data_IF_216186900199
#
_entry.id   IF_216186900199
#
_cell.length_a   1.000
_cell.length_b   1.000
_cell.length_c   1.000
_cell.angle_alpha   90.00
_cell.angle_beta   90.00
_cell.angle_gamma   90.00
#
_symmetry.space_group_name_H-M   'P 1'
#
loop_
_entity.id
_entity.type
_entity.pdbx_description
1 polymer ?
#
# COMPACT_ATOMS: atom_id res chain seq x y z
N UNK A 1 -21.29 -24.57 -110.84
CA UNK A 1 -21.80 -23.04 -110.15
C UNK A 1 -21.13 -22.69 -108.64
N UNK A 2 -20.34 -21.81 -109.23
CA UNK A 2 -19.34 -21.65 -108.01
C UNK A 2 -20.42 -20.74 -106.97
N UNK A 3 -20.17 -21.39 -105.70
CA UNK A 3 -20.18 -20.70 -104.52
C UNK A 3 -18.95 -20.74 -103.53
N UNK A 4 -18.24 -19.80 -102.85
CA UNK A 4 -16.78 -19.76 -101.90
C UNK A 4 -17.39 -19.03 -100.60
N UNK A 5 -16.89 -19.89 -99.61
CA UNK A 5 -17.24 -19.58 -98.29
C UNK A 5 -16.59 -20.32 -97.67
N UNK A 6 -15.15 -20.23 -96.67
CA UNK A 6 -14.99 -18.75 -96.04
C UNK A 6 -13.91 -18.96 -94.35
N UNK A 7 -13.28 -19.41 -94.48
CA UNK A 7 -12.14 -19.23 -93.10
C UNK A 7 -12.88 -19.71 -91.92
N UNK A 8 -12.25 -19.86 -91.04
CA UNK A 8 -11.03 -19.31 -90.04
C UNK A 8 -10.13 -20.58 -89.21
N UNK A 9 -9.06 -20.52 -89.20
CA UNK A 9 -8.09 -21.27 -88.62
C UNK A 9 -7.65 -20.57 -87.62
N UNK A 10 -7.99 -21.05 -86.46
CA UNK A 10 -7.84 -20.63 -84.77
C UNK A 10 -6.47 -21.09 -84.50
N UNK A 11 -5.25 -20.64 -84.27
CA UNK A 11 -3.95 -21.00 -84.06
C UNK A 11 -4.28 -20.52 -82.23
N UNK A 12 -4.64 -21.28 -81.46
CA UNK A 12 -4.67 -21.08 -79.92
C UNK A 12 -2.78 -21.26 -79.72
N UNK A 13 -2.30 -20.71 -79.39
CA UNK A 13 -1.30 -20.01 -78.52
C UNK A 13 -0.94 -20.07 -77.01
N UNK A 14 -0.88 -21.47 -76.62
CA UNK A 14 -0.70 -21.28 -75.47
C UNK A 14 1.05 -20.47 -74.55
N UNK A 15 0.99 -19.60 -74.38
CA UNK A 15 1.69 -19.26 -73.59
C UNK A 15 2.03 -19.86 -72.08
N UNK A 16 3.08 -20.97 -72.36
CA UNK A 16 3.26 -21.31 -70.95
C UNK A 16 4.37 -20.57 -70.56
N UNK A 17 3.70 -19.57 -68.96
CA UNK A 17 4.95 -18.63 -68.49
C UNK A 17 5.34 -19.23 -67.34
N UNK A 18 6.76 -19.37 -67.44
CA UNK A 18 7.87 -19.94 -66.42
C UNK A 18 8.11 -19.14 -65.68
N UNK A 19 7.82 -19.02 -64.81
CA UNK A 19 7.66 -17.99 -63.53
C UNK A 19 9.28 -19.25 -62.84
N UNK A 20 10.68 -18.72 -63.27
CA UNK A 20 12.05 -18.95 -62.77
C UNK A 20 12.10 -18.30 -60.99
N UNK A 21 11.80 -19.60 -60.78
CA UNK A 21 11.67 -18.80 -59.23
C UNK A 21 13.65 -18.50 -58.72
N UNK A 22 13.48 -17.38 -58.60
CA UNK A 22 14.90 -17.13 -58.15
C UNK A 22 15.41 -17.95 -57.21
N UNK A 23 16.48 -19.16 -57.15
CA UNK A 23 16.87 -19.29 -56.09
C UNK A 23 17.64 -18.29 -55.04
N UNK A 24 16.89 -17.95 -54.21
CA UNK A 24 17.48 -16.91 -52.82
C UNK A 24 19.02 -17.66 -52.48
N UNK A 25 20.44 -16.70 -52.32
CA UNK A 25 21.39 -17.00 -51.54
C UNK A 25 21.16 -17.57 -50.56
N UNK A 26 22.05 -18.19 -50.02
CA UNK A 26 21.36 -18.74 -48.72
C UNK A 26 23.08 -18.04 -47.35
N UNK A 27 22.44 -17.87 -46.52
CA UNK A 27 23.41 -17.17 -45.27
C UNK A 27 24.18 -18.43 -45.01
N UNK A 28 25.60 -17.93 -44.85
CA UNK A 28 26.81 -18.22 -44.22
C UNK A 28 26.97 -18.83 -43.20
N UNK A 29 28.18 -19.72 -42.32
CA UNK A 29 27.93 -20.00 -41.08
C UNK A 29 28.21 -18.91 -40.49
N UNK A 30 28.90 -18.49 -40.83
CA UNK A 30 29.82 -17.18 -39.86
C UNK A 30 28.70 -15.84 -39.94
N UNK A 31 27.83 -15.63 -41.02
CA UNK A 31 26.25 -14.87 -40.59
C UNK A 31 25.61 -15.45 -39.37
N UNK A 32 25.69 -16.84 -39.59
CA UNK A 32 24.67 -17.26 -37.98
C UNK A 32 24.87 -16.92 -36.87
N UNK A 33 26.36 -16.97 -36.93
CA UNK A 33 27.01 -17.04 -35.57
C UNK A 33 27.01 -15.82 -35.09
N UNK A 34 26.91 -14.74 -36.04
CA UNK A 34 27.02 -13.60 -35.70
C UNK A 34 25.43 -12.67 -34.98
N UNK A 35 25.02 -13.18 -35.81
CA UNK A 35 23.38 -13.38 -35.51
C UNK A 35 23.43 -13.80 -34.15
N UNK A 36 23.77 -15.01 -34.00
CA UNK A 36 22.88 -15.39 -32.59
C UNK A 36 24.07 -14.83 -31.55
N UNK A 37 24.98 -14.26 -31.63
CA UNK A 37 26.04 -13.74 -30.52
C UNK A 37 25.00 -12.38 -30.46
N UNK A 38 24.96 -11.78 -31.46
CA UNK A 38 24.18 -10.11 -31.07
C UNK A 38 22.57 -10.55 -30.53
N UNK A 39 21.91 -11.43 -31.05
CA UNK A 39 20.85 -11.50 -30.23
C UNK A 39 21.03 -12.11 -28.79
N UNK A 40 21.73 -12.99 -28.56
CA UNK A 40 21.86 -13.73 -27.27
C UNK A 40 22.56 -12.05 -26.19
N UNK A 41 23.46 -11.39 -26.72
CA UNK A 41 23.69 -9.94 -26.10
C UNK A 41 22.26 -9.27 -25.98
N UNK A 42 21.41 -9.13 -26.62
CA UNK A 42 20.39 -8.58 -26.21
C UNK A 42 19.27 -9.25 -25.68
N UNK A 43 19.15 -10.02 -25.64
CA UNK A 43 18.40 -11.22 -24.38
C UNK A 43 19.01 -11.29 -23.14
N UNK A 44 19.99 -11.27 -22.85
CA UNK A 44 20.57 -11.42 -21.64
C UNK A 44 20.42 -9.82 -21.23
N UNK A 45 20.54 -8.67 -21.54
CA UNK A 45 20.26 -7.15 -21.65
C UNK A 45 19.03 -6.90 -20.98
N UNK A 46 17.70 -7.75 -21.78
CA UNK A 46 16.80 -7.75 -21.34
C UNK A 46 16.20 -8.69 -20.10
N UNK A 47 16.59 -9.73 -20.14
CA UNK A 47 16.68 -10.54 -18.64
C UNK A 47 16.92 -9.58 -17.50
N UNK A 48 18.35 -8.84 -17.40
CA UNK A 48 18.71 -8.15 -16.17
C UNK A 48 17.70 -7.01 -15.95
N UNK A 49 17.41 -6.61 -17.15
CA UNK A 49 15.76 -5.10 -16.78
C UNK A 49 14.74 -6.21 -15.91
N UNK A 50 14.19 -7.14 -16.40
CA UNK A 50 13.09 -7.78 -16.44
C UNK A 50 13.22 -8.36 -14.58
N UNK A 51 14.80 -9.18 -14.34
CA UNK A 51 14.99 -9.18 -12.94
C UNK A 51 14.71 -8.28 -11.43
N UNK A 52 15.47 -7.14 -12.56
CA UNK A 52 15.43 -5.89 -11.20
C UNK A 52 14.56 -5.19 -11.72
N UNK A 53 13.19 -5.00 -12.76
CA UNK A 53 12.17 -4.54 -12.33
C UNK A 53 11.14 -5.62 -11.39
N UNK A 54 11.18 -6.83 -11.33
CA UNK A 54 10.81 -8.10 -10.45
C UNK A 54 11.23 -7.66 -9.01
N UNK A 55 12.39 -7.62 -9.06
CA UNK A 55 12.39 -7.00 -7.38
C UNK A 55 12.12 -5.91 -7.22
N UNK A 56 11.95 -4.51 -7.49
CA UNK A 56 11.54 -3.29 -7.35
C UNK A 56 9.71 -3.58 -6.74
N UNK A 57 9.27 -4.18 -7.95
CA UNK A 57 7.86 -4.85 -7.61
C UNK A 57 7.44 -5.14 -6.37
N UNK A 58 8.75 -6.05 -5.87
CA UNK A 58 8.45 -6.56 -4.52
C UNK A 58 8.30 -6.11 -3.58
N UNK A 59 9.33 -4.93 -3.67
CA UNK A 59 9.57 -3.43 -2.51
C UNK A 59 8.41 -2.90 -2.43
N UNK A 60 8.18 -2.18 -3.76
CA UNK A 60 6.75 -1.21 -4.03
C UNK A 60 5.64 -2.08 -2.93
N UNK A 61 5.33 -3.36 -3.23
CA UNK A 61 3.96 -4.53 -2.47
C UNK A 61 4.56 -4.21 -1.20
N UNK A 62 5.47 -4.35 -0.75
CA UNK A 62 6.03 -4.42 0.60
C UNK A 62 5.42 -2.95 1.19
N UNK A 63 6.13 -1.64 0.43
CA UNK A 63 5.54 -0.29 0.88
C UNK A 63 4.14 0.40 1.06
N UNK A 64 3.82 -0.70 0.12
CA UNK A 64 1.93 0.03 -0.31
C UNK A 64 1.50 -0.62 1.01
N UNK A 65 1.91 -1.66 1.07
CA UNK A 65 1.06 -2.69 2.49
C UNK A 65 1.04 -1.85 3.77
N UNK A 66 2.29 -1.63 4.10
CA UNK A 66 3.12 -1.03 5.28
C UNK A 66 1.86 0.62 5.21
N UNK A 67 2.19 1.48 4.39
CA UNK A 67 1.03 2.72 3.73
C UNK A 67 -0.27 2.55 4.24
N UNK A 68 -0.41 1.01 3.23
CA UNK A 68 -2.22 1.09 3.79
C UNK A 68 -2.15 0.36 5.20
N UNK A 69 -1.59 0.01 5.85
CA UNK A 69 -2.44 -1.14 7.32
C UNK A 69 -2.09 0.49 8.30
N UNK A 70 -0.93 1.39 8.06
CA UNK A 70 -0.88 2.37 8.96
C UNK A 70 -1.86 3.68 8.73
N UNK A 71 -1.71 3.69 7.67
CA UNK A 71 -2.86 4.83 7.27
C UNK A 71 -4.54 4.43 7.48
N UNK A 72 -4.78 2.71 7.54
CA UNK A 72 -6.05 2.76 8.12
C UNK A 72 -5.99 2.68 9.71
N UNK A 73 -4.92 2.35 10.39
CA UNK A 73 -4.57 2.35 11.58
C UNK A 73 -4.70 3.67 12.64
N UNK A 74 -4.31 4.70 12.01
CA UNK A 74 -4.36 6.49 12.27
C UNK A 74 -5.50 6.88 11.77
N UNK A 75 -6.00 5.93 10.86
CA UNK A 75 -7.35 7.23 10.08
C UNK A 75 -8.68 6.18 11.52
N UNK A 76 -8.14 5.35 11.86
CA UNK A 76 -9.64 4.19 13.08
C UNK A 76 -8.99 5.27 14.37
N UNK A 77 -7.75 5.03 14.79
CA UNK A 77 -7.51 5.84 15.82
C UNK A 77 -7.98 7.19 16.09
N UNK A 78 -7.83 8.21 14.88
CA UNK A 78 -7.94 9.35 14.62
C UNK A 78 -9.71 9.46 14.72
N UNK A 79 -10.34 8.76 13.78
CA UNK A 79 -11.93 8.71 14.35
C UNK A 79 -12.25 8.49 15.40
N UNK A 80 -11.77 7.67 16.42
CA UNK A 80 -12.23 7.13 17.52
C UNK A 80 -11.81 8.88 18.75
N UNK A 81 -10.30 9.50 18.87
CA UNK A 81 -9.72 10.33 19.02
C UNK A 81 -10.61 11.15 18.81
N UNK A 82 -11.84 12.18 17.68
CA UNK A 82 -12.09 12.83 17.77
C UNK A 82 -13.87 12.54 18.73
N UNK A 83 -14.53 11.15 18.72
CA UNK A 83 -15.37 11.20 19.39
C UNK A 83 -15.14 10.80 20.53
N UNK A 84 -13.96 11.34 21.49
CA UNK A 84 -13.59 11.41 22.89
C UNK A 84 -14.97 12.18 23.88
N UNK A 85 -15.61 11.59 24.52
CA UNK A 85 -16.43 12.38 25.44
C UNK A 85 -15.36 12.66 26.88
N UNK A 86 -15.47 13.89 27.39
CA UNK A 86 -15.33 14.02 28.81
C UNK A 86 -15.67 13.10 29.76
N UNK A 87 -14.95 12.74 30.70
CA UNK A 87 -14.73 12.05 31.64
C UNK A 87 -15.45 12.76 33.00
N UNK A 88 -17.04 12.95 33.24
CA UNK A 88 -17.01 14.04 34.42
C UNK A 88 -17.24 13.18 35.63
N UNK A 89 -16.87 11.70 35.92
CA UNK A 89 -16.84 10.90 37.13
C UNK A 89 -15.86 10.66 37.03
N UNK A 90 -14.84 10.23 36.44
CA UNK A 90 -13.48 9.51 36.45
C UNK A 90 -13.49 8.44 36.22
N UNK A 91 -14.53 7.52 36.33
CA UNK A 91 -14.73 6.56 36.24
C UNK A 91 -14.12 5.24 35.25
N UNK A 92 -13.71 5.75 33.45
CA UNK A 92 -12.89 5.83 32.73
C UNK A 92 -11.52 6.01 33.49
N UNK A 93 -11.09 7.42 33.37
CA UNK A 93 -9.47 7.22 33.05
C UNK A 93 -9.22 8.37 34.22
N UNK A 94 -10.17 7.74 35.64
CA UNK A 94 -9.50 8.05 37.27
C UNK A 94 -9.47 9.37 37.55
N UNK A 95 -9.62 10.24 36.57
CA UNK A 95 -9.37 11.76 37.10
C UNK A 95 -10.74 12.29 36.01
N UNK A 96 -11.27 13.03 36.91
CA UNK A 96 -13.24 13.83 36.36
C UNK A 96 -12.64 15.24 35.65
N UNK A 97 -13.62 15.17 34.70
CA UNK A 97 -13.26 16.61 33.86
C UNK A 97 -12.00 16.92 33.09
N UNK A 98 -11.55 15.33 32.94
CA UNK A 98 -10.53 15.36 31.20
C UNK A 98 -11.50 14.34 30.22
N UNK A 99 -11.39 14.63 28.48
CA UNK A 99 -11.23 13.92 28.15
C UNK A 99 -9.89 12.85 27.47
N UNK A 100 -9.16 13.24 27.78
CA UNK A 100 -8.28 11.94 27.36
C UNK A 100 -7.25 11.54 28.83
N UNK A 101 -6.80 10.46 29.04
CA UNK A 101 -5.62 10.09 29.77
C UNK A 101 -4.86 9.52 29.16
N UNK A 102 -3.11 9.93 29.16
CA UNK A 102 -2.06 9.34 29.25
C UNK A 102 -1.62 7.69 29.66
N UNK A 103 -1.51 6.99 29.14
CA UNK A 103 -1.59 5.41 29.92
C UNK A 103 0.22 5.23 29.26
N UNK A 104 0.46 4.10 30.06
CA UNK A 104 1.98 3.68 29.67
C UNK A 104 2.91 4.33 29.51
N UNK A 105 3.56 5.28 30.31
CA UNK A 105 4.09 6.42 29.89
C UNK A 105 4.38 6.88 28.81
N UNK A 106 3.54 7.56 27.70
CA UNK A 106 2.79 8.11 27.17
C UNK A 106 3.05 7.58 25.46
N UNK A 107 2.69 5.90 25.38
CA UNK A 107 2.92 5.38 25.19
C UNK A 107 1.15 4.58 24.48
N UNK A 108 0.34 4.77 25.62
CA UNK A 108 -1.05 4.47 25.12
C UNK A 108 -2.41 6.03 25.62
N UNK A 109 -3.12 6.05 24.80
CA UNK A 109 -4.07 7.10 25.59
C UNK A 109 -5.37 6.30 25.60
N UNK A 110 -5.96 6.64 26.89
CA UNK A 110 -7.32 6.05 27.22
C UNK A 110 -9.13 7.24 27.04
N UNK A 111 -9.80 6.98 26.91
CA UNK A 111 -10.84 8.03 26.36
C UNK A 111 -12.01 7.23 26.48
N UNK A 112 -13.19 7.86 26.86
CA UNK A 112 -14.41 7.46 26.37
C UNK A 112 -14.91 7.47 24.99
N UNK A 113 -15.10 6.58 23.95
CA UNK A 113 -15.83 6.83 23.04
C UNK A 113 -16.77 6.93 22.82
N UNK A 114 -17.50 8.03 22.72
CA UNK A 114 -19.42 8.57 22.00
C UNK A 114 -19.56 7.76 20.97
N UNK A 115 -19.05 7.25 20.19
CA UNK A 115 -19.53 6.18 18.72
C UNK A 115 -19.66 4.99 18.94
N UNK A 116 -19.54 4.91 20.42
CA UNK A 116 -19.48 3.19 20.74
C UNK A 116 -19.58 3.16 21.90
N UNK A 117 -21.05 3.95 22.11
CA UNK A 117 -21.75 3.94 23.74
C UNK A 117 -21.01 4.11 24.99
N UNK A 118 -20.59 5.30 24.57
CA UNK A 118 -19.68 6.04 25.85
C UNK A 118 -18.89 4.93 26.14
N UNK A 119 -17.93 3.66 25.51
CA UNK A 119 -17.39 3.02 26.00
C UNK A 119 -15.53 3.69 26.32
N UNK A 120 -15.60 2.91 27.33
CA UNK A 120 -13.88 3.26 27.71
C UNK A 120 -13.33 2.28 27.03
N UNK A 121 -11.84 3.36 26.13
CA UNK A 121 -11.14 2.61 24.87
C UNK A 121 -9.96 2.89 24.88
N UNK A 122 -8.89 2.09 25.20
CA UNK A 122 -7.48 2.54 24.84
C UNK A 122 -7.21 1.97 23.68
N UNK A 123 -6.05 3.30 23.51
CA UNK A 123 -5.26 2.47 22.19
C UNK A 123 -3.76 2.72 23.02
N UNK A 124 -3.07 1.49 22.60
CA UNK A 124 -1.44 1.62 23.41
C UNK A 124 -0.55 0.96 22.70
N UNK A 125 0.82 1.22 22.55
CA UNK A 125 1.87 0.05 22.11
C UNK A 125 2.07 -0.90 23.41
N UNK A 126 2.00 -2.00 22.82
CA UNK A 126 2.71 -3.20 23.60
C UNK A 126 4.56 -3.28 23.63
N UNK A 127 5.40 -2.96 24.00
CA UNK A 127 6.16 -2.56 24.05
C UNK A 127 7.68 -3.93 23.85
N UNK A 128 6.76 -5.13 24.27
CA UNK A 128 7.66 -6.50 24.39
C UNK A 128 6.59 -7.43 23.06
N UNK A 129 5.29 -6.98 22.57
CA UNK A 129 4.82 -7.76 20.86
C UNK A 129 5.76 -6.89 20.19
N UNK A 130 5.73 -5.52 20.22
CA UNK A 130 5.98 -4.30 18.98
C UNK A 130 4.66 -4.19 18.32
N UNK A 131 3.34 -4.45 19.01
CA UNK A 131 2.37 -4.03 18.53
C UNK A 131 1.89 -2.60 18.78
N UNK A 132 0.50 -2.24 17.73
CA UNK A 132 -0.22 -1.39 18.35
C UNK A 132 -1.77 -1.99 18.86
N UNK A 133 -1.90 -1.97 20.32
CA UNK A 133 -2.91 -2.73 20.59
C UNK A 133 -4.24 -1.72 20.55
N UNK A 134 -5.69 -2.19 20.97
CA UNK A 134 -6.78 -1.67 21.33
C UNK A 134 -7.29 -2.72 22.73
N UNK A 135 -7.69 -1.53 23.46
CA UNK A 135 -8.48 -2.78 24.45
C UNK A 135 -10.05 -1.72 24.66
N UNK A 136 -10.81 -2.50 24.41
CA UNK A 136 -12.34 -1.80 24.93
C UNK A 136 -12.67 -2.42 26.03
N UNK A 137 -13.20 -1.96 27.08
CA UNK A 137 -13.73 -2.07 28.44
C UNK A 137 -13.18 -3.12 29.81
N UNK A 138 -11.90 -2.68 29.65
CA UNK A 138 -11.03 -3.53 29.85
C UNK A 138 -10.74 -5.06 29.63
N UNK A 139 -11.02 -5.48 28.23
CA UNK A 139 -11.22 -6.68 27.85
C UNK A 139 -10.07 -6.82 27.10
N UNK A 140 -9.58 -8.11 26.77
CA UNK A 140 -8.22 -8.67 25.93
C UNK A 140 -8.25 -7.66 24.77
N UNK A 141 -6.91 -7.03 24.83
CA UNK A 141 -6.04 -6.04 23.79
C UNK A 141 -5.93 -6.78 22.65
N UNK A 142 -6.25 -6.59 21.46
CA UNK A 142 -6.59 -6.97 20.17
C UNK A 142 -5.40 -6.01 19.37
N UNK A 143 -4.98 -6.49 18.45
CA UNK A 143 -3.74 -5.60 17.65
C UNK A 143 -4.27 -5.32 16.43
N UNK A 144 -3.90 -3.75 16.17
CA UNK A 144 -4.52 -3.18 15.23
C UNK A 144 -4.03 -3.13 13.75
N UNK A 145 -2.81 -3.88 14.12
CA UNK A 145 -2.09 -4.15 12.82
C UNK A 145 -1.63 -5.30 12.51
N UNK A 146 -1.15 -5.80 11.06
CA UNK A 146 -0.60 -7.42 10.77
C UNK A 146 0.48 -7.79 11.76
N UNK A 147 0.18 -9.00 11.94
CA UNK A 147 1.61 -9.69 12.24
C UNK A 147 3.06 -9.33 11.69
N UNK A 148 2.98 -9.09 10.10
CA UNK A 148 3.77 -8.58 9.62
C UNK A 148 4.49 -7.32 9.72
N UNK A 149 3.88 -7.02 10.68
CA UNK A 149 4.30 -4.92 10.66
C UNK A 149 4.90 -4.82 12.15
N UNK A 150 5.92 -4.42 12.44
CA UNK A 150 6.26 -3.81 14.02
C UNK A 150 6.00 -2.44 14.07
N UNK A 151 5.85 -1.87 15.30
CA UNK A 151 5.83 -0.40 16.15
C UNK A 151 7.31 -0.24 16.67
N UNK A 152 8.08 0.56 15.83
CA UNK A 152 9.65 0.58 16.46
C UNK A 152 9.12 1.81 17.85
N UNK A 153 8.46 2.52 17.64
CA UNK A 153 8.08 3.87 18.49
C UNK A 153 6.88 4.23 18.54
N UNK A 154 6.60 4.65 19.32
CA UNK A 154 5.00 5.39 19.57
C UNK A 154 4.99 6.45 20.92
N UNK A 155 5.11 7.29 20.85
CA UNK A 155 4.06 8.78 21.53
C UNK A 155 3.69 9.71 21.63
N UNK A 156 2.55 9.80 22.42
CA UNK A 156 1.74 10.28 23.21
C UNK A 156 1.58 11.79 23.53
N UNK A 157 1.28 13.21 22.65
CA UNK A 157 1.29 14.19 23.71
C UNK A 157 -0.08 14.10 23.76
N UNK A 158 -0.76 15.01 24.78
CA UNK A 158 -1.60 16.08 24.64
C UNK A 158 -1.86 17.27 24.86
N UNK A 159 -2.35 18.03 24.62
CA UNK A 159 -2.96 19.88 24.60
C UNK A 159 -4.34 20.44 24.59
N UNK A 160 -4.49 20.99 25.98
CA UNK A 160 -5.77 21.85 25.88
C UNK A 160 -6.96 20.74 26.54
N UNK A 161 -6.22 20.11 27.57
CA UNK A 161 -6.67 19.26 28.22
C UNK A 161 -7.60 19.76 29.89
N UNK A 162 -6.82 21.05 29.86
CA UNK A 162 -7.87 21.84 31.07
C UNK A 162 -9.05 22.51 30.93
N UNK A 163 -10.27 22.01 32.03
CA UNK A 163 -11.52 22.26 31.94
C UNK A 163 -11.20 24.02 32.19
N UNK A 164 -10.16 24.36 32.41
CA UNK A 164 -9.73 26.16 32.55
C UNK A 164 -9.61 26.70 31.50
N UNK A 165 -8.89 26.26 30.76
CA UNK A 165 -8.80 26.91 29.16
C UNK A 165 -9.66 26.78 28.58
N UNK A 166 -9.45 27.63 27.01
CA UNK A 166 -10.79 28.15 26.12
C UNK A 166 -10.32 27.38 25.00
N UNK A 167 -9.83 25.84 24.92
CA UNK A 167 -8.44 24.98 24.05
C UNK A 167 -8.99 24.01 24.00
N UNK A 168 -9.45 23.95 22.90
CA UNK A 168 -9.43 22.51 22.45
C UNK A 168 -9.07 21.27 22.54
N UNK A 169 -9.06 20.45 23.44
CA UNK A 169 -8.46 19.26 24.00
C UNK A 169 -7.91 18.52 22.31
N UNK A 170 -6.95 18.17 22.16
CA UNK A 170 -5.96 17.24 21.21
C UNK A 170 -5.24 16.19 21.46
N UNK A 171 -4.80 15.66 20.98
CA UNK A 171 -4.07 14.01 20.96
C UNK A 171 -2.74 14.08 19.42
N UNK A 172 -1.46 14.79 20.04
CA UNK A 172 -0.66 13.92 19.07
C UNK A 172 0.28 13.08 19.00
N UNK A 173 -0.33 12.13 17.93
CA UNK A 173 0.54 10.82 17.82
C UNK A 173 1.71 10.62 17.32
N UNK A 174 2.78 10.49 16.74
CA UNK A 174 3.97 9.93 16.77
C UNK A 174 4.11 8.47 16.62
N UNK A 175 4.67 8.25 15.39
CA UNK A 175 4.78 6.63 15.65
C UNK A 175 5.96 5.97 14.63
N UNK A 176 6.55 5.21 14.58
CA UNK A 176 7.41 4.66 13.63
C UNK A 176 6.64 3.27 13.48
N UNK A 177 6.76 2.82 11.89
CA UNK A 177 6.33 1.44 11.67
C UNK A 177 6.93 0.82 11.08
N UNK A 178 7.35 -0.53 11.09
CA UNK A 178 8.49 -1.35 9.97
C UNK A 178 7.61 -2.61 9.38
N UNK A 179 8.11 -2.64 8.17
CA UNK A 179 7.88 -4.17 7.97
C UNK A 179 8.80 -4.91 8.83
N UNK A 180 8.20 -6.54 9.32
CA UNK A 180 9.30 -7.40 10.27
C UNK A 180 9.99 -8.17 8.69
N UNK A 181 11.23 -8.47 9.20
CA UNK A 181 12.50 -8.70 8.32
C UNK A 181 14.09 -8.93 8.74
N UNK A 182 14.54 -9.58 7.72
CA UNK A 182 15.94 -9.28 8.22
C UNK A 182 16.80 -8.61 7.29
N UNK A 183 17.17 -7.74 7.73
CA UNK A 183 18.07 -6.32 6.70
C UNK A 183 17.00 -5.76 6.43
N UNK A 184 17.53 -4.50 5.97
CA UNK A 184 17.43 -3.16 5.80
C UNK A 184 16.01 -2.89 4.96
N UNK A 185 14.77 -2.93 5.80
CA UNK A 185 13.45 -3.02 5.98
C UNK A 185 12.52 -1.91 5.81
N UNK A 186 11.52 -1.74 4.99
CA UNK A 186 10.89 -0.64 4.61
C UNK A 186 10.41 0.11 5.73
N UNK A 187 10.36 1.62 6.60
CA UNK A 187 9.96 1.88 7.81
C UNK A 187 9.14 3.26 7.06
N UNK A 188 8.47 3.63 8.36
CA UNK A 188 7.85 5.04 7.85
C UNK A 188 7.35 5.89 9.33
N UNK A 189 7.67 6.51 9.53
CA UNK A 189 7.66 8.19 10.05
C UNK A 189 5.92 8.47 9.80
N UNK A 190 5.63 8.61 10.71
CA UNK A 190 3.67 9.45 11.08
C UNK A 190 3.83 10.08 12.33
N UNK A 191 3.17 11.33 11.96
CA UNK A 191 2.72 12.21 12.93
C UNK A 191 1.21 12.59 11.89
N UNK A 192 0.54 12.36 13.67
CA UNK A 192 -1.21 13.19 13.36
C UNK A 192 -1.15 13.65 14.62
N UNK A 193 -1.76 15.43 14.59
CA UNK A 193 -2.34 15.88 15.78
C UNK A 193 -4.26 15.55 15.50
N UNK A 194 -4.83 14.95 16.85
CA UNK A 194 -6.42 15.45 16.57
C UNK A 194 -6.90 15.83 17.61
N UNK A 195 -7.93 17.27 17.03
CA UNK A 195 -8.44 17.69 18.27
C UNK A 195 -10.25 16.58 18.98
N UNK A 196 -10.37 16.71 19.64
CA UNK A 196 -11.66 16.43 19.99
C UNK A 196 -12.84 17.22 19.25
N UNK A 197 -13.90 16.32 18.80
CA UNK A 197 -15.10 17.21 18.55
C UNK A 197 -15.99 17.83 19.85
N UNK A 198 -16.27 18.96 19.56
CA UNK A 198 -17.20 19.23 20.46
C UNK A 198 -19.09 18.61 19.91
N UNK A 199 -18.85 18.15 20.93
CA UNK A 199 -20.08 16.93 21.06
C UNK A 199 -21.58 18.07 21.92
N UNK A 200 -21.21 19.09 22.05
CA UNK A 200 -21.89 19.93 22.67
C UNK A 200 -22.57 20.95 22.24
N UNK A 201 -22.64 20.83 20.84
CA UNK A 201 -23.62 22.13 20.36
C UNK A 201 -25.19 21.14 19.95
N UNK A 202 -26.22 21.31 20.99
CA UNK A 202 -27.40 20.90 20.98
C UNK A 202 -27.98 21.16 22.39
#
# INVERSE_FOLDING_TARGET
MKIKQSKINKQSKYYFSHNIIKKGEGFTLIELIVVASIFSLVLFTATDLFISIFQQQRRTLNQQELLNQTSYAVEYISRAIRMAKKDDSGFCLGTPNISYALTRENTGVKFINHSNSDICQEFFWDSLTKELKESRYGGTPLSLISDHLQVNYLSIELSGESGDDDLQPRVTISMEIQVKGTGEQPKKQIQTTISQRNLDVQ
#
